data_IF_808414075522
#
_entry.id   IF_808414075522
#
_cell.length_a   1.000
_cell.length_b   1.000
_cell.length_c   1.000
_cell.angle_alpha   90.00
_cell.angle_beta   90.00
_cell.angle_gamma   90.00
#
_symmetry.space_group_name_H-M   'P 1'
#
loop_
_entity.id
_entity.type
_entity.pdbx_description
1 polymer ?
#
# COMPACT_ATOMS: atom_id res chain seq x y z
N UNK A 1 1.45 31.90 -43.42
CA UNK A 1 1.59 30.76 -43.95
C UNK A 1 0.52 29.36 -44.36
N UNK A 2 0.78 29.01 -45.83
CA UNK A 2 0.06 28.21 -45.96
C UNK A 2 0.30 26.50 -45.42
N UNK A 3 -0.15 26.13 -44.46
CA UNK A 3 0.66 24.40 -43.78
C UNK A 3 0.02 23.69 -44.97
N UNK A 4 0.78 22.85 -45.63
CA UNK A 4 0.30 21.39 -46.56
C UNK A 4 0.08 20.97 -45.44
N UNK A 5 -0.93 20.42 -46.07
CA UNK A 5 -1.82 19.03 -44.80
C UNK A 5 -0.97 18.25 -45.62
N UNK A 6 0.12 17.26 -45.32
CA UNK A 6 0.24 16.13 -45.94
C UNK A 6 -0.50 15.13 -45.08
N UNK A 7 -1.45 14.58 -45.97
CA UNK A 7 -2.61 13.62 -45.78
C UNK A 7 -1.79 11.98 -46.37
N UNK A 8 -2.57 11.03 -45.63
CA UNK A 8 -2.47 9.43 -45.99
C UNK A 8 -2.46 9.26 -47.09
N UNK A 9 -1.33 9.65 -47.98
CA UNK A 9 -1.19 9.16 -49.70
C UNK A 9 -1.33 7.44 -49.83
N UNK A 10 -2.26 7.11 -50.71
CA UNK A 10 -2.10 5.73 -50.99
C UNK A 10 -0.94 5.37 -51.91
N UNK A 11 -0.53 3.98 -51.10
CA UNK A 11 0.70 3.55 -52.06
C UNK A 11 0.56 2.73 -52.86
N UNK A 12 0.48 3.25 -53.99
CA UNK A 12 0.57 2.41 -55.21
C UNK A 12 1.57 2.43 -56.41
N UNK A 13 1.60 1.07 -57.03
CA UNK A 13 3.09 0.38 -57.99
C UNK A 13 3.53 -0.18 -56.86
N UNK A 14 4.78 -0.27 -57.62
CA UNK A 14 6.46 -0.79 -57.43
C UNK A 14 6.67 -0.53 -55.81
N UNK A 15 6.32 0.27 -55.23
CA UNK A 15 6.61 0.65 -53.63
C UNK A 15 5.53 0.01 -52.92
N UNK A 16 3.98 -0.42 -53.61
CA UNK A 16 3.53 -1.23 -52.88
C UNK A 16 4.16 -2.74 -52.62
N UNK A 17 4.09 -2.82 -54.12
CA UNK A 17 4.79 -4.30 -54.27
C UNK A 17 5.95 -4.96 -53.37
N UNK A 18 6.57 -3.88 -53.26
CA UNK A 18 8.06 -4.43 -52.40
C UNK A 18 7.80 -4.61 -50.72
N UNK A 19 6.45 -3.45 -50.38
CA UNK A 19 6.18 -3.71 -48.57
C UNK A 19 5.21 -4.54 -48.53
N UNK A 20 4.50 -5.10 -49.20
CA UNK A 20 3.66 -6.54 -48.98
C UNK A 20 3.74 -7.74 -48.73
N UNK A 21 4.78 -7.61 -49.06
CA UNK A 21 5.70 -9.21 -48.18
C UNK A 21 6.23 -9.08 -47.08
N UNK A 22 6.91 -7.72 -46.73
CA UNK A 22 6.86 -7.48 -45.00
C UNK A 22 5.52 -7.68 -44.06
N UNK A 23 4.69 -7.67 -44.61
CA UNK A 23 3.20 -7.50 -43.77
C UNK A 23 2.78 -9.17 -43.60
N UNK A 24 3.58 -9.54 -44.16
CA UNK A 24 3.12 -11.31 -44.25
C UNK A 24 3.49 -12.06 -43.52
N UNK A 25 5.43 -11.42 -43.16
CA UNK A 25 5.76 -11.96 -42.14
C UNK A 25 5.58 -11.48 -40.38
N UNK A 26 4.76 -12.38 -39.93
CA UNK A 26 4.28 -12.24 -38.59
C UNK A 26 5.28 -12.57 -37.37
N UNK A 27 5.56 -11.44 -37.36
CA UNK A 27 6.50 -11.16 -36.08
C UNK A 27 5.79 -10.88 -34.54
N UNK A 28 4.29 -11.30 -34.44
CA UNK A 28 3.88 -11.00 -33.71
C UNK A 28 3.49 -12.13 -32.57
N UNK A 29 4.71 -13.45 -32.95
CA UNK A 29 4.98 -14.29 -32.34
C UNK A 29 5.89 -13.93 -31.02
N UNK A 30 6.45 -12.95 -31.03
CA UNK A 30 7.15 -12.40 -29.93
C UNK A 30 6.31 -11.56 -28.84
N UNK A 31 6.18 -11.82 -28.15
CA UNK A 31 5.32 -11.57 -26.55
C UNK A 31 5.74 -10.20 -26.59
N UNK A 32 5.11 -9.00 -26.40
CA UNK A 32 5.25 -7.71 -26.60
C UNK A 32 5.70 -7.50 -24.85
N UNK A 33 6.67 -6.30 -25.06
CA UNK A 33 6.81 -5.88 -23.68
C UNK A 33 5.61 -5.49 -22.86
N UNK A 34 5.03 -5.12 -23.81
CA UNK A 34 3.90 -4.19 -23.27
C UNK A 34 2.66 -4.93 -23.09
N UNK A 35 2.68 -6.26 -23.31
CA UNK A 35 1.45 -7.47 -23.30
C UNK A 35 1.76 -7.95 -22.03
N UNK A 36 1.14 -7.08 -20.41
CA UNK A 36 1.17 -7.53 -19.31
C UNK A 36 0.40 -9.17 -19.02
N UNK A 37 0.55 -9.99 -18.83
CA UNK A 37 -0.48 -10.94 -18.53
C UNK A 37 -2.08 -10.33 -17.60
N UNK A 38 -3.10 -11.18 -18.15
CA UNK A 38 -4.00 -10.49 -17.42
C UNK A 38 -3.56 -10.65 -15.59
N UNK A 39 -4.07 -9.65 -15.22
CA UNK A 39 -3.44 -9.64 -13.52
C UNK A 39 -5.11 -9.36 -12.59
N UNK A 40 -5.23 -10.27 -11.97
CA UNK A 40 -6.55 -10.60 -11.21
C UNK A 40 -6.23 -9.85 -10.11
N UNK A 41 -6.61 -8.90 -9.93
CA UNK A 41 -6.88 -8.12 -8.26
C UNK A 41 -8.35 -8.27 -7.55
N UNK A 42 -8.55 -8.58 -6.58
CA UNK A 42 -9.56 -8.63 -5.72
C UNK A 42 -10.14 -10.30 -4.92
N UNK A 43 -8.87 -11.40 -5.27
CA UNK A 43 -9.11 -12.55 -4.65
C UNK A 43 -9.27 -12.52 -3.22
N UNK A 44 -10.77 -12.96 -2.80
CA UNK A 44 -10.90 -12.71 -0.80
C UNK A 44 -9.95 -13.92 -0.35
N UNK A 45 -9.19 -13.41 0.12
CA UNK A 45 -8.31 -13.77 1.09
C UNK A 45 -8.76 -13.73 3.05
N UNK A 46 -9.20 -15.02 3.64
CA UNK A 46 -9.79 -14.95 4.80
C UNK A 46 -8.86 -15.25 6.24
N UNK A 47 -8.08 -14.53 6.83
CA UNK A 47 -7.44 -14.37 7.16
C UNK A 47 -7.82 -14.60 8.85
N UNK A 48 -7.57 -15.69 9.46
CA UNK A 48 -7.90 -15.76 11.27
C UNK A 48 -6.17 -15.44 11.62
N UNK A 49 -6.87 -14.16 12.73
CA UNK A 49 -6.23 -13.45 13.86
C UNK A 49 -6.56 -14.09 14.79
N UNK A 50 -4.98 -13.73 16.12
CA UNK A 50 -5.83 -14.44 17.81
C UNK A 50 -5.60 -12.57 17.83
N UNK A 51 -6.40 -12.50 18.66
CA UNK A 51 -6.88 -10.70 19.62
C UNK A 51 -6.41 -11.56 21.39
N UNK A 52 -5.51 -10.64 21.80
CA UNK A 52 -4.93 -11.00 23.38
C UNK A 52 -5.50 -9.87 24.27
N UNK A 53 -6.43 -10.75 24.96
CA UNK A 53 -7.61 -9.51 25.91
C UNK A 53 -6.33 -9.09 26.98
N UNK A 54 -6.31 -7.53 27.21
CA UNK A 54 -5.69 -6.59 28.06
C UNK A 54 -6.64 -6.50 29.73
N UNK A 55 -5.48 -7.29 30.36
CA UNK A 55 -6.01 -6.59 31.47
C UNK A 55 -6.54 -5.29 32.18
N UNK A 56 -7.34 -4.59 32.58
CA UNK A 56 -7.56 -3.03 33.18
C UNK A 56 -6.73 -2.95 34.22
N UNK A 57 -7.07 -4.22 35.22
CA UNK A 57 -6.44 -4.15 36.27
C UNK A 57 -4.67 -3.88 36.44
N UNK A 58 -4.17 -4.56 35.59
CA UNK A 58 -3.06 -4.52 35.16
C UNK A 58 -2.35 -3.35 34.17
N UNK A 59 -3.37 -2.59 34.04
CA UNK A 59 -2.82 -0.96 33.33
C UNK A 59 -3.09 -0.29 34.64
N UNK A 60 -4.27 -0.09 35.04
CA UNK A 60 -4.23 0.62 36.85
C UNK A 60 -3.31 0.31 37.29
N UNK A 61 -2.36 -0.92 38.01
CA UNK A 61 -1.24 -0.76 38.61
C UNK A 61 0.33 -0.38 37.98
N UNK A 62 0.06 -0.39 36.65
CA UNK A 62 0.94 0.55 35.83
C UNK A 62 0.99 1.47 35.67
N UNK A 63 0.10 2.59 35.70
CA UNK A 63 -0.24 3.79 35.65
C UNK A 63 0.37 4.43 37.36
N UNK A 64 -0.27 3.48 38.04
CA UNK A 64 -0.43 3.89 39.85
C UNK A 64 1.24 3.58 40.55
N UNK A 65 2.18 2.90 39.17
CA UNK A 65 3.35 2.36 39.55
C UNK A 65 4.59 4.27 39.45
N UNK A 66 4.60 3.71 37.88
CA UNK A 66 5.16 4.93 37.34
C UNK A 66 4.23 6.67 36.39
N UNK A 67 2.53 6.87 36.77
CA UNK A 67 2.52 7.78 36.32
C UNK A 67 1.65 7.44 35.09
N UNK A 68 1.21 9.09 34.97
CA UNK A 68 0.57 8.89 32.97
C UNK A 68 1.23 9.96 32.36
N UNK A 69 2.56 9.81 32.84
CA UNK A 69 3.97 10.93 32.07
C UNK A 69 4.72 9.74 30.73
N UNK A 70 4.73 10.06 29.43
CA UNK A 70 5.47 8.85 28.51
C UNK A 70 6.85 9.25 29.16
N UNK A 71 7.54 8.04 29.35
CA UNK A 71 8.72 7.55 29.60
C UNK A 71 9.55 7.96 28.70
N UNK A 72 9.21 8.27 27.28
CA UNK A 72 10.05 8.49 26.24
C UNK A 72 10.15 10.02 25.99
N UNK A 73 8.90 10.34 25.85
CA UNK A 73 9.46 11.78 25.42
C UNK A 73 8.17 12.83 26.40
N UNK A 74 8.25 12.34 27.60
CA UNK A 74 7.75 12.96 28.92
C UNK A 74 6.57 13.71 28.83
N UNK A 75 5.57 13.86 27.90
CA UNK A 75 4.45 14.06 27.89
C UNK A 75 3.68 14.02 28.53
N UNK A 76 3.09 15.08 29.45
CA UNK A 76 1.83 14.73 29.82
C UNK A 76 0.92 15.00 29.03
N UNK A 77 -0.58 14.47 28.97
CA UNK A 77 -1.58 14.73 28.65
C UNK A 77 -2.88 15.81 29.52
N UNK A 78 -2.73 15.68 30.56
CA UNK A 78 -3.21 16.39 31.59
C UNK A 78 -2.49 18.16 31.52
N UNK A 79 -1.67 18.18 31.26
CA UNK A 79 -0.60 19.25 30.92
C UNK A 79 -0.67 20.31 29.58
N UNK A 80 -0.94 19.23 28.71
CA UNK A 80 -1.33 19.98 27.44
C UNK A 80 -2.63 19.81 26.88
N UNK A 81 -3.67 19.19 27.52
CA UNK A 81 -5.31 19.13 26.95
C UNK A 81 -5.58 19.78 28.72
N UNK A 82 -5.59 19.47 29.80
CA UNK A 82 -6.04 19.97 30.66
C UNK A 82 -7.03 18.82 30.72
N UNK A 83 -8.18 18.65 31.63
CA UNK A 83 -8.54 17.73 32.41
C UNK A 83 -9.28 17.03 31.80
N UNK A 84 -9.26 16.89 30.15
CA UNK A 84 -9.88 15.74 29.34
C UNK A 84 -8.64 15.16 29.16
N UNK A 85 -6.86 15.72 29.44
CA UNK A 85 -5.93 14.40 29.29
C UNK A 85 -5.61 13.65 30.82
N UNK A 86 -6.72 14.21 32.02
CA UNK A 86 -6.29 13.54 33.63
C UNK A 86 -6.36 11.76 33.19
N UNK A 87 -5.43 11.56 33.69
CA UNK A 87 -5.32 9.64 33.68
C UNK A 87 -5.04 8.54 32.38
N UNK A 88 -4.82 10.22 30.79
CA UNK A 88 -4.88 9.67 29.99
C UNK A 88 -3.38 9.35 29.29
N UNK A 89 -3.01 7.68 29.41
CA UNK A 89 -2.07 7.85 28.72
C UNK A 89 -1.70 6.38 28.27
N UNK A 90 -1.12 6.08 26.95
CA UNK A 90 -1.08 4.37 26.59
C UNK A 90 0.09 3.59 26.93
N UNK A 91 -0.43 2.54 27.75
CA UNK A 91 0.65 1.46 28.02
C UNK A 91 1.20 0.77 27.09
N UNK A 92 2.08 0.89 27.05
CA UNK A 92 3.13 0.26 26.09
C UNK A 92 3.68 -1.61 26.59
N UNK A 93 3.11 -2.44 26.43
CA UNK A 93 4.11 -3.64 26.84
C UNK A 93 5.55 -3.95 25.93
N UNK A 94 6.30 -3.93 27.10
CA UNK A 94 8.02 -4.35 26.79
C UNK A 94 7.92 -5.57 26.07
N UNK A 95 7.46 -6.54 26.96
CA UNK A 95 7.48 -7.97 26.54
C UNK A 95 6.03 -8.21 25.44
N UNK A 96 5.62 -8.05 24.38
CA UNK A 96 4.47 -8.26 23.45
C UNK A 96 3.30 -9.51 23.71
N UNK A 97 2.06 -9.40 24.37
CA UNK A 97 1.56 -9.92 24.92
C UNK A 97 1.71 -11.90 24.27
N UNK A 98 2.09 -11.42 22.78
CA UNK A 98 1.88 -12.48 22.18
C UNK A 98 3.03 -13.65 22.29
N UNK A 99 3.65 -12.90 22.99
CA UNK A 99 5.00 -14.02 23.42
C UNK A 99 4.53 -14.16 25.20
N UNK A 100 3.86 -13.58 25.89
CA UNK A 100 3.29 -13.84 27.22
C UNK A 100 2.61 -15.23 27.37
N UNK A 101 1.80 -16.01 26.49
CA UNK A 101 1.17 -17.06 26.20
C UNK A 101 -0.08 -17.55 27.73
N UNK A 102 -0.27 -16.32 27.96
CA UNK A 102 -0.92 -16.97 29.23
C UNK A 102 -2.32 -17.49 29.23
#
# INVERSE_FOLDING_TARGET
MKGNIQGSMKLTGELSDYIMPFFHKDLSAEVYPDEVPEMWEGERRTITVNSYERNPLARKQCMDHYGAECQVCKLNFEDTYGEVGRDFIHVHHIIPLHEIQK
#
